data_IF_274839967028
#
_entry.id   IF_274839967028
#
_cell.length_a   1.000
_cell.length_b   1.000
_cell.length_c   1.000
_cell.angle_alpha   90.00
_cell.angle_beta   90.00
_cell.angle_gamma   90.00
#
_symmetry.space_group_name_H-M   'P 1'
#
loop_
_entity.id
_entity.type
_entity.pdbx_description
1 polymer ?
#
# COMPACT_ATOMS: atom_id res chain seq x y z
N UNK A 1 19.44 -17.79 -0.47
CA UNK A 1 18.38 -16.88 -0.33
C UNK A 1 17.00 -16.99 -1.24
N UNK A 2 16.07 -16.03 -0.64
CA UNK A 2 14.73 -15.78 -1.34
C UNK A 2 14.98 -16.32 -2.38
N UNK A 3 15.63 -15.65 -3.46
CA UNK A 3 16.40 -15.44 -4.68
C UNK A 3 16.24 -16.68 -5.29
N UNK A 4 17.33 -17.22 -4.80
CA UNK A 4 18.21 -18.45 -5.32
C UNK A 4 16.97 -19.59 -4.98
N UNK A 5 15.81 -19.59 -4.09
CA UNK A 5 15.05 -20.63 -3.66
C UNK A 5 13.90 -20.53 -4.61
N UNK A 6 13.18 -19.34 -4.62
CA UNK A 6 12.41 -19.02 -5.71
C UNK A 6 12.05 -18.84 -6.85
N UNK A 7 13.32 -18.13 -7.20
CA UNK A 7 13.71 -17.68 -8.65
C UNK A 7 15.20 -17.72 -9.03
N UNK A 8 15.31 -18.87 -9.13
CA UNK A 8 16.60 -19.91 -9.84
C UNK A 8 16.41 -19.25 -11.30
N UNK A 9 15.80 -18.70 -11.51
CA UNK A 9 15.81 -18.30 -13.05
C UNK A 9 16.37 -16.58 -13.05
N UNK A 10 16.57 -15.85 -12.01
CA UNK A 10 17.05 -14.76 -11.88
C UNK A 10 18.95 -14.96 -11.13
N UNK A 11 19.78 -14.02 -11.61
CA UNK A 11 20.77 -14.04 -10.78
C UNK A 11 20.98 -13.74 -9.49
N UNK A 12 21.38 -14.70 -8.49
CA UNK A 12 21.68 -14.64 -6.66
C UNK A 12 21.90 -13.32 -6.65
N UNK A 13 22.35 -12.31 -7.38
CA UNK A 13 22.98 -11.18 -7.13
C UNK A 13 21.89 -10.01 -7.50
N UNK A 14 20.74 -9.88 -7.93
CA UNK A 14 19.82 -9.39 -7.82
C UNK A 14 19.70 -8.82 -6.49
N UNK A 15 19.50 -7.38 -6.82
CA UNK A 15 19.74 -6.54 -5.59
C UNK A 15 19.14 -5.14 -5.83
N UNK A 16 18.85 -4.24 -4.47
CA UNK A 16 17.97 -3.22 -4.51
C UNK A 16 19.07 -1.97 -4.27
N UNK A 17 18.42 -0.45 -4.58
CA UNK A 17 19.79 0.02 -4.09
C UNK A 17 18.94 0.89 -2.67
N UNK A 18 19.90 1.02 -2.00
CA UNK A 18 19.41 1.89 -0.87
C UNK A 18 19.38 3.66 -0.81
N UNK A 19 17.94 4.00 -0.16
CA UNK A 19 18.30 5.48 0.17
C UNK A 19 17.57 5.38 1.81
N UNK A 20 18.31 5.91 2.25
CA UNK A 20 17.95 6.93 3.31
C UNK A 20 17.23 7.61 3.46
N UNK A 21 16.10 8.24 4.71
CA UNK A 21 14.83 9.19 5.43
C UNK A 21 15.55 9.36 6.77
N UNK A 22 15.70 10.52 7.00
CA UNK A 22 16.09 11.44 8.35
C UNK A 22 16.96 10.04 9.17
N UNK A 23 18.10 10.07 8.37
CA UNK A 23 19.17 9.33 8.95
C UNK A 23 19.18 8.08 9.22
N UNK A 24 18.12 6.94 8.82
CA UNK A 24 17.97 5.86 8.61
C UNK A 24 18.76 4.84 8.41
N UNK A 25 19.12 3.89 9.41
CA UNK A 25 20.11 2.79 9.40
C UNK A 25 19.19 1.95 8.13
N UNK A 26 20.46 0.98 7.53
CA UNK A 26 20.06 -0.48 7.10
C UNK A 26 20.40 -1.58 7.75
N UNK A 27 20.14 -1.83 8.99
CA UNK A 27 20.46 -2.94 9.83
C UNK A 27 20.24 -4.06 9.13
N UNK A 28 21.19 -5.27 9.18
CA UNK A 28 20.73 -6.37 8.22
C UNK A 28 20.68 -7.34 9.61
N UNK A 29 20.14 -7.59 10.47
CA UNK A 29 19.93 -8.35 11.28
C UNK A 29 19.02 -8.69 11.51
N UNK A 30 18.65 -10.26 11.71
CA UNK A 30 16.93 -10.47 11.61
C UNK A 30 16.02 -9.59 12.62
N UNK A 31 16.51 -9.60 13.44
CA UNK A 31 15.78 -8.34 14.60
C UNK A 31 15.55 -6.77 14.34
N UNK A 32 16.80 -6.39 13.58
CA UNK A 32 16.62 -5.13 13.16
C UNK A 32 15.72 -4.80 11.86
N UNK A 33 16.10 -5.84 10.77
CA UNK A 33 15.86 -5.74 9.59
C UNK A 33 14.36 -5.76 9.35
N UNK A 34 13.90 -6.46 10.35
CA UNK A 34 12.11 -7.06 10.41
C UNK A 34 11.92 -8.46 9.13
N UNK A 35 10.97 -8.88 9.60
CA UNK A 35 9.71 -9.30 8.48
C UNK A 35 9.43 -8.84 7.62
N UNK A 36 8.94 -7.29 7.78
CA UNK A 36 7.92 -6.82 7.15
C UNK A 36 9.18 -6.03 6.02
N UNK A 37 9.86 -5.29 6.25
CA UNK A 37 10.81 -5.12 5.08
C UNK A 37 11.70 -6.11 4.37
N UNK A 38 11.78 -7.33 4.65
CA UNK A 38 12.21 -8.00 4.20
C UNK A 38 11.17 -8.77 2.97
N UNK A 39 10.30 -8.69 3.91
CA UNK A 39 8.63 -9.30 2.79
C UNK A 39 8.44 -8.30 1.46
N UNK A 40 8.63 -7.24 1.87
CA UNK A 40 8.72 -6.44 0.66
C UNK A 40 9.54 -5.98 -0.36
N UNK A 41 10.74 -6.03 -0.35
CA UNK A 41 11.72 -5.98 -0.95
C UNK A 41 12.03 -7.64 -1.47
N UNK A 42 11.82 -8.72 -0.67
CA UNK A 42 11.74 -10.32 -1.45
C UNK A 42 10.82 -10.00 -2.73
N UNK A 43 9.41 -9.87 -2.63
CA UNK A 43 8.78 -9.95 -3.34
C UNK A 43 8.84 -8.59 -4.82
N UNK A 44 9.29 -7.62 -4.16
CA UNK A 44 9.35 -7.00 -5.01
C UNK A 44 10.55 -6.73 -6.21
N UNK A 45 11.98 -6.99 -5.57
CA UNK A 45 13.00 -7.57 -6.50
C UNK A 45 13.43 -8.60 -7.16
N UNK A 46 12.44 -9.84 -6.42
CA UNK A 46 11.71 -11.20 -7.37
C UNK A 46 10.87 -10.92 -8.21
N UNK A 47 10.00 -10.73 -8.22
CA UNK A 47 8.43 -10.47 -9.45
C UNK A 47 8.93 -9.16 -10.24
N UNK A 48 9.56 -7.90 -9.84
CA UNK A 48 9.71 -7.32 -10.93
C UNK A 48 11.03 -7.19 -11.08
N UNK A 49 11.78 -8.14 -11.65
CA UNK A 49 13.19 -7.96 -11.88
C UNK A 49 13.44 -7.17 -13.23
N UNK A 50 14.22 -7.20 -13.02
CA UNK A 50 15.32 -6.27 -14.52
C UNK A 50 14.71 -4.73 -14.09
N UNK A 51 13.69 -4.61 -13.78
CA UNK A 51 13.53 -2.84 -12.93
C UNK A 51 14.62 -2.55 -12.14
N UNK A 52 15.02 -1.40 -11.54
CA UNK A 52 15.74 -0.96 -10.76
C UNK A 52 14.82 -0.30 -9.64
N UNK A 53 14.97 -1.33 -8.51
CA UNK A 53 14.32 -0.96 -7.48
C UNK A 53 15.09 -0.35 -5.95
N UNK A 54 14.49 0.07 -5.70
CA UNK A 54 14.52 0.82 -4.52
C UNK A 54 14.32 1.01 -3.06
N UNK A 55 14.95 0.52 -1.59
CA UNK A 55 14.34 0.07 -0.97
C UNK A 55 15.28 1.94 0.08
N UNK A 56 13.79 2.77 0.31
CA UNK A 56 13.95 3.56 1.27
C UNK A 56 13.74 2.78 2.85
N UNK A 57 14.75 3.31 3.47
CA UNK A 57 14.98 3.12 4.78
C UNK A 57 14.55 4.45 5.60
N UNK A 58 13.64 4.45 6.37
CA UNK A 58 13.24 5.72 7.33
C UNK A 58 13.40 5.56 8.49
N UNK A 59 13.92 6.81 9.35
CA UNK A 59 13.85 6.36 10.72
C UNK A 59 12.14 6.80 11.35
N UNK A 60 12.59 6.48 12.95
CA UNK A 60 11.21 6.74 13.49
C UNK A 60 11.57 8.10 14.11
N UNK A 61 12.26 9.06 13.81
CA UNK A 61 12.90 10.12 14.25
C UNK A 61 12.46 11.34 13.00
N UNK A 62 10.46 11.15 13.00
CA UNK A 62 9.83 11.66 12.09
C UNK A 62 9.87 12.95 12.33
N UNK A 63 9.44 14.11 11.42
CA UNK A 63 9.73 15.92 11.45
C UNK A 63 8.18 15.80 11.25
N UNK A 64 7.27 15.45 10.91
CA UNK A 64 6.13 15.50 10.67
C UNK A 64 4.76 15.29 10.98
N UNK A 65 5.25 14.43 13.03
CA UNK A 65 4.28 14.60 13.77
C UNK A 65 3.73 13.26 13.55
N UNK A 66 2.30 13.32 13.49
CA UNK A 66 1.69 12.35 13.94
C UNK A 66 1.02 11.42 12.71
N UNK A 67 1.82 11.77 11.14
CA UNK A 67 1.92 11.41 10.03
C UNK A 67 3.28 10.68 9.69
N UNK A 68 4.01 10.38 10.97
CA UNK A 68 5.13 8.99 10.84
C UNK A 68 5.99 8.61 9.51
N UNK A 69 6.46 9.95 9.37
CA UNK A 69 7.38 9.92 7.82
C UNK A 69 6.50 10.14 6.73
N UNK A 70 5.18 10.01 6.29
CA UNK A 70 4.72 9.85 5.08
C UNK A 70 4.84 11.00 4.47
N UNK A 71 4.69 12.28 5.12
CA UNK A 71 4.86 13.56 4.17
C UNK A 71 6.31 13.63 3.82
N UNK A 72 7.27 13.11 4.72
CA UNK A 72 8.52 13.45 4.66
C UNK A 72 9.62 12.17 3.35
N UNK A 73 8.56 11.27 3.18
CA UNK A 73 9.04 10.04 2.48
C UNK A 73 8.19 10.81 1.01
N UNK A 74 7.29 11.49 1.07
CA UNK A 74 6.47 12.11 -0.19
C UNK A 74 7.25 13.11 -0.26
N UNK A 75 7.77 13.86 0.06
CA UNK A 75 8.78 15.23 -0.28
C UNK A 75 9.86 14.55 -0.39
N UNK A 76 10.95 13.35 -0.02
CA UNK A 76 12.09 13.19 -0.89
C UNK A 76 11.15 12.74 -2.30
N UNK A 77 10.71 12.08 -2.55
CA UNK A 77 9.91 11.39 -3.77
C UNK A 77 9.57 12.90 -5.05
N UNK A 78 9.01 13.77 -4.20
CA UNK A 78 8.88 15.24 -5.16
C UNK A 78 10.25 15.66 -5.59
N UNK A 79 11.11 15.69 -4.37
CA UNK A 79 12.78 16.22 -4.99
C UNK A 79 13.18 15.52 -5.63
N UNK A 80 12.82 14.54 -6.11
CA UNK A 80 13.74 13.66 -7.11
C UNK A 80 13.30 14.42 -8.42
N UNK A 81 14.22 14.34 -9.39
CA UNK A 81 14.23 15.04 -11.04
C UNK A 81 13.19 13.88 -11.72
N UNK A 82 13.78 12.39 -11.08
CA UNK A 82 13.08 11.36 -11.97
C UNK A 82 12.94 10.51 -10.67
N UNK A 83 11.39 10.54 -10.14
CA UNK A 83 11.07 9.73 -9.29
C UNK A 83 10.62 8.14 -9.77
N UNK A 84 10.51 7.37 -8.89
CA UNK A 84 10.30 6.15 -9.31
C UNK A 84 9.03 5.72 -9.82
N UNK A 85 8.60 5.13 -11.08
CA UNK A 85 6.92 5.22 -11.59
C UNK A 85 6.34 4.32 -10.59
N UNK A 86 6.72 3.48 -9.37
CA UNK A 86 5.56 3.16 -8.74
C UNK A 86 6.47 2.65 -7.02
N UNK A 87 5.51 3.15 -6.34
CA UNK A 87 5.82 3.19 -4.86
C UNK A 87 4.91 2.31 -3.99
N UNK A 88 5.50 1.49 -3.48
CA UNK A 88 4.89 0.73 -2.43
C UNK A 88 5.03 0.82 -0.96
N UNK A 89 4.45 0.43 -0.19
CA UNK A 89 4.51 0.89 1.80
C UNK A 89 3.25 -0.35 2.01
N UNK A 90 4.09 -1.20 2.74
CA UNK A 90 2.98 -1.15 3.93
C UNK A 90 2.80 -1.43 5.15
N UNK A 91 2.92 0.39 5.66
CA UNK A 91 3.09 0.89 6.53
C UNK A 91 2.09 2.34 6.67
N UNK A 92 1.26 2.67 7.54
CA UNK A 92 0.16 3.66 7.65
C UNK A 92 0.27 4.43 8.64
N UNK A 93 -0.55 5.41 8.28
CA UNK A 93 -1.08 6.05 10.06
C UNK A 93 -2.00 5.12 11.02
N UNK A 94 -1.61 5.38 12.11
CA UNK A 94 -2.65 4.76 12.94
C UNK A 94 -3.80 5.83 13.36
N UNK A 95 -5.09 5.65 12.90
CA UNK A 95 -6.25 6.42 13.33
C UNK A 95 -6.32 5.92 14.41
N UNK A 96 -7.49 6.99 15.36
CA UNK A 96 -7.63 8.00 14.48
C UNK A 96 -6.69 9.68 14.09
N UNK A 97 -6.91 10.10 13.30
CA UNK A 97 -5.87 11.21 12.70
C UNK A 97 -6.58 11.97 13.68
N UNK A 98 -5.59 13.17 14.10
CA UNK A 98 -5.80 14.29 14.97
C UNK A 98 -6.70 15.39 14.52
N UNK A 99 -8.06 16.01 15.80
CA UNK A 99 -8.78 16.78 15.66
C UNK A 99 -8.39 18.10 16.00
N UNK A 100 -8.74 19.37 15.19
CA UNK A 100 -9.28 19.30 13.83
C UNK A 100 -8.39 18.58 12.90
N UNK A 101 -8.68 17.74 11.30
CA UNK A 101 -7.71 17.49 10.67
C UNK A 101 -6.79 18.82 10.60
N UNK A 102 -5.48 19.05 10.34
CA UNK A 102 -4.43 20.26 9.64
C UNK A 102 -5.12 19.94 8.25
N UNK A 103 -4.67 21.13 7.65
CA UNK A 103 -4.69 21.09 5.68
C UNK A 103 -4.27 19.88 5.70
N UNK A 104 -4.95 19.47 4.57
CA UNK A 104 -4.14 17.74 4.47
C UNK A 104 -2.96 18.00 3.49
N UNK A 105 -1.75 18.54 4.03
CA UNK A 105 -0.05 18.36 3.51
C UNK A 105 -0.32 16.99 2.67
N UNK A 106 -0.19 16.14 3.45
CA UNK A 106 -0.17 14.72 2.75
C UNK A 106 -1.42 14.22 1.44
N UNK A 107 -2.76 14.95 1.55
CA UNK A 107 -3.17 14.54 0.41
C UNK A 107 -3.25 15.84 -0.57
N UNK A 108 -2.66 16.36 -0.41
CA UNK A 108 -1.57 17.70 -1.43
C UNK A 108 -0.64 16.64 -1.95
N UNK A 109 0.59 16.02 -1.38
CA UNK A 109 1.52 15.61 -1.77
C UNK A 109 1.51 14.60 -2.51
N UNK A 110 0.63 13.66 -1.85
CA UNK A 110 -0.06 12.55 -2.75
C UNK A 110 -0.66 12.89 -3.97
N UNK A 111 -1.57 13.66 -4.05
CA UNK A 111 -2.12 14.23 -5.02
C UNK A 111 -0.67 14.82 -6.34
N UNK A 112 0.52 15.51 -5.95
CA UNK A 112 1.13 16.20 -6.52
C UNK A 112 1.89 14.32 -7.44
N UNK A 113 2.27 13.49 -6.22
CA UNK A 113 2.71 12.34 -6.93
C UNK A 113 2.46 11.45 -7.92
N UNK A 114 0.76 11.77 -7.61
CA UNK A 114 0.15 11.22 -9.18
C UNK A 114 -0.15 11.90 -9.95
N UNK A 115 0.19 13.72 -9.80
CA UNK A 115 0.03 14.32 -11.41
C UNK A 115 1.47 14.37 -11.83
N UNK A 116 2.24 13.80 -11.26
CA UNK A 116 3.97 13.21 -11.79
C UNK A 116 4.00 12.24 -12.51
N UNK A 117 2.65 11.44 -12.21
CA UNK A 117 2.77 9.99 -13.23
C UNK A 117 3.04 8.88 -12.44
N UNK A 118 3.01 8.83 -10.65
CA UNK A 118 3.66 7.45 -9.98
C UNK A 118 2.27 7.22 -9.06
N UNK A 119 2.33 5.78 -9.56
CA UNK A 119 1.39 4.78 -9.09
C UNK A 119 1.79 4.64 -7.60
N UNK A 120 0.94 4.99 -6.34
CA UNK A 120 1.70 4.64 -4.99
C UNK A 120 0.33 3.81 -4.26
N UNK A 121 1.02 2.88 -4.00
CA UNK A 121 0.15 1.66 -3.12
C UNK A 121 0.43 1.81 -1.73
N UNK A 122 -0.87 1.27 -0.77
CA UNK A 122 -0.37 1.58 0.39
C UNK A 122 -0.87 0.08 0.69
N UNK A 123 -0.73 -1.12 1.77
CA UNK A 123 -1.33 -1.71 2.62
C UNK A 123 -2.71 -0.97 2.66
N UNK A 124 -3.82 -1.95 3.20
CA UNK A 124 -4.94 -1.62 3.36
C UNK A 124 -5.05 -2.12 4.95
N UNK A 125 -4.53 -2.60 5.66
CA UNK A 125 -4.16 -2.73 7.51
C UNK A 125 -4.88 -4.12 7.38
N UNK A 126 -4.36 -4.86 9.03
CA UNK A 126 -4.34 -6.33 8.68
C UNK A 126 -5.51 -6.10 10.65
N UNK A 127 -6.42 -4.85 10.76
CA UNK A 127 -7.19 -4.91 11.46
C UNK A 127 -8.68 -4.81 11.64
N UNK A 128 -8.98 -5.11 10.25
CA UNK A 128 -10.31 -5.19 9.49
C UNK A 128 -11.05 -4.30 9.82
N UNK A 129 -12.08 -3.84 10.18
CA UNK A 129 -12.99 -2.85 10.70
C UNK A 129 -12.01 -1.78 11.64
N UNK A 130 -11.04 -2.47 12.19
CA UNK A 130 -10.48 -1.53 13.62
C UNK A 130 -8.93 -0.87 12.56
N UNK A 131 -9.06 -1.28 11.07
CA UNK A 131 -7.97 -0.15 10.71
C UNK A 131 -6.70 -0.78 10.72
N UNK A 132 -5.38 -0.40 10.50
CA UNK A 132 -4.27 -1.11 10.22
C UNK A 132 -4.04 -2.07 11.16
N UNK A 133 -4.32 -2.07 12.37
CA UNK A 133 -3.95 -3.71 13.45
C UNK A 133 -5.51 -3.53 14.27
N UNK A 134 -5.47 -4.90 14.62
CA UNK A 134 -6.70 -5.17 15.31
C UNK A 134 -6.57 -4.82 16.95
N UNK A 135 -7.88 -4.23 17.27
CA UNK A 135 -8.35 -3.22 18.22
C UNK A 135 -9.82 -2.89 18.32
N UNK A 136 -9.85 -3.01 20.16
CA UNK A 136 -11.60 -2.98 20.52
C UNK A 136 -11.94 -1.99 20.62
N UNK A 137 -12.88 -1.72 19.49
CA UNK A 137 -14.00 -0.20 18.81
C UNK A 137 -15.28 -0.49 19.11
N UNK A 138 -15.86 0.55 19.42
CA UNK A 138 -17.22 0.87 19.25
C UNK A 138 -17.94 1.06 17.61
N UNK A 139 -16.96 1.84 17.04
CA UNK A 139 -17.28 1.94 15.54
C UNK A 139 -16.04 1.83 14.55
N UNK A 140 -16.34 1.51 13.26
CA UNK A 140 -15.50 1.19 12.57
C UNK A 140 -14.52 2.39 11.94
N UNK A 141 -13.25 2.08 12.08
CA UNK A 141 -12.34 2.98 12.17
C UNK A 141 -12.25 2.68 10.03
N UNK A 142 -12.35 1.60 9.72
CA UNK A 142 -12.45 1.35 8.14
C UNK A 142 -13.82 0.36 8.37
N UNK A 143 -14.95 0.47 7.77
CA UNK A 143 -16.06 -0.37 7.71
C UNK A 143 -16.12 -1.49 6.37
N UNK A 144 -15.62 -2.84 6.84
CA UNK A 144 -15.81 -3.75 5.37
C UNK A 144 -16.34 -4.98 6.30
N UNK A 145 -17.29 -5.11 5.57
CA UNK A 145 -18.44 -6.81 6.11
C UNK A 145 -17.15 -7.50 6.04
N UNK A 146 -16.84 -7.99 7.18
CA UNK A 146 -15.90 -9.42 7.66
C UNK A 146 -16.45 -10.76 6.98
N UNK A 147 -17.24 -10.92 5.69
CA UNK A 147 -17.98 -11.54 5.07
C UNK A 147 -18.37 -11.39 3.41
N UNK A 148 -17.21 -11.27 3.09
CA UNK A 148 -16.99 -11.50 1.54
C UNK A 148 -16.31 -12.01 1.38
N UNK A 149 -16.52 -13.94 1.07
CA UNK A 149 -15.78 -14.66 0.74
C UNK A 149 -14.69 -14.82 0.27
N UNK A 150 -14.12 -13.60 -0.48
CA UNK A 150 -12.78 -13.77 -1.49
C UNK A 150 -11.73 -12.71 -0.49
N UNK A 151 -12.05 -12.32 0.47
CA UNK A 151 -11.17 -11.44 1.40
C UNK A 151 -10.38 -12.01 2.70
N UNK A 152 -9.03 -11.58 3.10
CA UNK A 152 -8.64 -12.27 4.23
C UNK A 152 -9.60 -11.68 5.43
N UNK A 153 -9.50 -12.56 6.78
CA UNK A 153 -10.22 -11.75 7.61
C UNK A 153 -9.43 -10.93 8.41
N UNK A 154 -8.66 -10.72 8.12
CA UNK A 154 -7.67 -9.50 8.41
C UNK A 154 -7.70 -8.36 7.49
N UNK A 155 -8.01 -8.34 6.41
CA UNK A 155 -8.15 -7.69 5.65
C UNK A 155 -9.00 -6.06 5.82
N UNK A 156 -8.62 -4.75 5.97
CA UNK A 156 -9.16 -3.42 6.13
C UNK A 156 -9.59 -3.18 5.32
N UNK A 157 -10.83 -2.46 5.70
CA UNK A 157 -11.66 -1.82 4.06
C UNK A 157 -12.77 -1.13 4.76
N UNK A 158 -13.12 0.21 3.98
CA UNK A 158 -14.38 0.93 4.26
C UNK A 158 -14.33 2.44 4.01
N UNK A 159 -14.86 3.35 5.23
CA UNK A 159 -15.38 4.26 4.34
C UNK A 159 -14.89 5.97 5.56
N UNK A 160 -14.40 6.74 4.64
CA UNK A 160 -13.38 7.70 5.47
C UNK A 160 -14.40 8.51 6.33
N UNK A 161 -13.98 8.68 7.55
CA UNK A 161 -14.82 9.93 8.28
C UNK A 161 -14.60 11.22 8.28
N UNK A 162 -13.21 11.17 7.20
CA UNK A 162 -12.41 12.61 6.65
C UNK A 162 -12.60 12.82 5.72
N UNK A 163 -12.84 12.23 4.63
CA UNK A 163 -12.86 12.61 3.39
C UNK A 163 -13.73 12.35 2.64
N UNK A 164 -14.42 13.01 1.58
CA UNK A 164 -15.30 12.63 0.94
C UNK A 164 -15.27 11.90 -0.62
N UNK A 165 -16.05 11.28 -0.49
CA UNK A 165 -15.97 10.13 -1.87
C UNK A 165 -15.51 10.68 -2.91
N UNK A 166 -14.77 10.65 -4.00
CA UNK A 166 -14.71 10.97 -5.05
C UNK A 166 -15.59 10.64 -6.14
N UNK A 167 -15.39 11.35 -7.39
CA UNK A 167 -16.48 10.65 -8.32
C UNK A 167 -15.93 9.16 -8.82
N UNK A 168 -15.01 9.05 -8.99
CA UNK A 168 -14.93 7.28 -9.44
C UNK A 168 -15.40 6.30 -9.05
N UNK A 169 -15.54 6.10 -7.68
CA UNK A 169 -15.54 4.80 -7.47
C UNK A 169 -17.19 5.12 -6.42
N UNK A 170 -18.11 6.39 -7.13
CA UNK A 170 -19.08 6.51 -6.37
C UNK A 170 -20.36 5.62 -6.92
N UNK A 171 -20.41 5.19 -8.88
CA UNK A 171 -21.22 3.79 -8.71
C UNK A 171 -21.09 2.73 -7.74
N UNK A 172 -20.04 2.21 -7.92
CA UNK A 172 -19.64 0.86 -7.41
C UNK A 172 -19.36 1.32 -5.66
N UNK A 173 -19.57 2.15 -5.44
CA UNK A 173 -20.13 2.47 -3.50
C UNK A 173 -21.80 2.42 -3.32
N UNK A 174 -22.64 2.93 -4.47
CA UNK A 174 -23.91 3.01 -4.31
C UNK A 174 -24.59 1.91 -4.37
N UNK A 175 -23.70 1.04 -5.23
CA UNK A 175 -24.40 -0.64 -5.76
C UNK A 175 -24.12 -1.14 -4.07
N UNK A 176 -22.89 -1.11 -3.41
CA UNK A 176 -22.47 -1.74 -2.35
C UNK A 176 -23.05 -1.58 -1.10
N UNK A 177 -23.53 -0.34 -1.00
CA UNK A 177 -24.24 0.57 -0.06
C UNK A 177 -25.70 -0.08 -0.34
N UNK A 178 -26.33 -0.15 -1.41
CA UNK A 178 -27.89 -0.65 -1.54
C UNK A 178 -27.89 -2.16 -0.97
N UNK A 179 -26.09 -3.15 -1.74
CA UNK A 179 -26.31 -4.35 -1.36
C UNK A 179 -26.34 -5.01 0.66
N UNK A 180 -25.38 -3.29 0.79
CA UNK A 180 -25.33 -3.75 2.43
C UNK A 180 -27.00 -3.14 2.84
N UNK A 181 -27.09 -2.57 2.53
CA UNK A 181 -28.60 -2.15 3.16
C UNK A 181 -28.74 -1.24 4.50
N UNK A 182 -29.58 -1.62 5.75
CA UNK A 182 -29.16 -1.03 6.96
C UNK A 182 -27.83 -1.86 7.58
N UNK A 183 -27.57 -2.82 7.33
CA UNK A 183 -26.61 -3.56 8.27
C UNK A 183 -25.11 -2.80 8.56
N UNK A 184 -24.92 -2.33 9.78
CA UNK A 184 -24.08 -1.34 10.48
C UNK A 184 -24.09 -0.23 10.33
N UNK A 185 -25.58 0.04 10.20
CA UNK A 185 -25.59 1.80 10.23
C UNK A 185 -25.40 1.81 11.26
N UNK A 186 -25.27 2.88 11.11
CA UNK A 186 -24.22 4.04 12.59
C UNK A 186 -22.97 4.04 12.86
N UNK A 187 -22.09 2.71 12.30
CA UNK A 187 -20.68 2.29 12.50
C UNK A 187 -19.86 2.69 11.55
N UNK A 188 -20.10 3.89 10.49
CA UNK A 188 -20.07 3.86 9.25
C UNK A 188 -20.37 5.19 8.78
N UNK A 189 -19.47 6.32 8.43
CA UNK A 189 -20.06 7.36 7.52
C UNK A 189 -20.00 6.54 6.07
N UNK A 190 -21.09 6.75 5.78
CA UNK A 190 -21.73 6.26 4.49
C UNK A 190 -21.46 7.65 3.26
N UNK A 191 -21.11 8.52 3.65
CA UNK A 191 -20.55 9.71 2.74
C UNK A 191 -18.96 9.75 2.31
N UNK A 192 -18.72 8.98 3.20
CA UNK A 192 -17.19 9.13 3.26
C UNK A 192 -16.38 8.16 2.08
N UNK A 193 -14.98 8.49 1.59
CA UNK A 193 -14.40 8.13 0.84
C UNK A 193 -14.61 6.45 1.23
N UNK A 194 -15.14 5.91 0.01
CA UNK A 194 -15.63 4.78 0.55
C UNK A 194 -15.04 4.09 -0.97
N UNK A 195 -15.39 2.64 -0.80
CA UNK A 195 -14.45 1.89 -1.36
C UNK A 195 -12.93 1.28 -1.42
N UNK A 196 -12.30 1.39 0.03
CA UNK A 196 -11.24 0.94 0.39
C UNK A 196 -11.24 -0.22 1.09
N UNK A 197 -10.47 -1.35 0.34
CA UNK A 197 -9.48 -1.37 -0.30
C UNK A 197 -9.86 -0.91 -2.05
N UNK A 198 -8.75 -0.19 -2.43
CA UNK A 198 -9.40 -0.24 -4.23
C UNK A 198 -8.92 -1.52 -5.31
N UNK A 199 -8.49 -2.43 -4.37
CA UNK A 199 -7.96 -4.14 -5.15
C UNK A 199 -7.84 -4.69 -4.22
N UNK A 200 -7.85 -5.77 -4.10
CA UNK A 200 -7.69 -7.31 -3.43
C UNK A 200 -6.75 -8.17 -3.96
N UNK A 201 -5.40 -8.73 -2.97
CA UNK A 201 -4.07 -9.33 -4.10
C UNK A 201 -3.90 -10.51 -2.73
N UNK A 202 -3.97 -11.63 -2.81
CA UNK A 202 -3.48 -12.90 -1.86
C UNK A 202 -2.80 -11.95 -0.85
N UNK A 203 -2.77 -12.24 0.24
CA UNK A 203 -2.16 -11.58 1.42
C UNK A 203 -1.92 -12.55 3.19
N UNK A 204 -1.78 -14.09 2.32
CA UNK A 204 -1.62 -15.34 3.14
C UNK A 204 -1.02 -16.13 2.49
N UNK A 205 0.04 -16.33 3.41
CA UNK A 205 0.95 -17.64 3.32
C UNK A 205 2.09 -17.12 2.22
N UNK A 206 2.42 -16.03 2.77
CA UNK A 206 3.67 -15.40 1.71
C UNK A 206 5.16 -15.98 2.63
N UNK A 207 5.90 -17.20 2.01
CA UNK A 207 7.14 -17.06 2.32
C UNK A 207 8.03 -16.41 2.25
N UNK A 208 8.72 -16.09 3.24
CA UNK A 208 9.87 -15.37 3.03
C UNK A 208 10.92 -15.88 3.74
N UNK A 209 12.32 -15.64 3.27
CA UNK A 209 13.78 -15.96 4.10
C UNK A 209 14.12 -14.87 4.88
N UNK A 210 14.89 -14.97 6.33
CA UNK A 210 14.89 -14.00 6.52
C UNK A 210 16.22 -14.98 8.40
N UNK A 211 17.49 -14.62 7.68
CA UNK A 211 18.48 -15.26 8.56
C UNK A 211 18.55 -16.39 8.30
N UNK A 212 18.77 -16.85 6.54
CA UNK A 212 18.40 -18.12 6.18
C UNK A 212 17.38 -19.06 6.69
N UNK A 213 16.54 -18.74 7.30
CA UNK A 213 15.02 -19.49 7.81
C UNK A 213 13.98 -19.24 6.90
N UNK A 214 12.82 -20.12 6.88
CA UNK A 214 11.58 -19.77 5.99
C UNK A 214 10.77 -18.94 7.06
N UNK A 215 9.94 -18.54 6.45
CA UNK A 215 8.71 -18.12 7.71
C UNK A 215 7.37 -17.90 6.44
N UNK A 216 6.32 -18.35 7.02
CA UNK A 216 5.27 -17.66 6.42
C UNK A 216 4.43 -16.93 7.27
N UNK A 217 4.31 -15.51 6.16
CA UNK A 217 3.43 -14.19 6.52
C UNK A 217 2.41 -13.88 6.00
N UNK A 218 1.65 -13.27 7.11
CA UNK A 218 0.22 -12.98 6.48
C UNK A 218 -0.41 -11.70 6.53
N UNK A 219 -0.67 -11.09 5.85
CA UNK A 219 -1.10 -9.72 5.83
C UNK A 219 -1.67 -8.94 4.33
N UNK A 220 -1.92 -7.43 4.35
CA UNK A 220 -2.26 -6.58 3.58
C UNK A 220 -0.74 -6.32 2.98
N UNK A 221 0.17 -6.66 3.91
CA UNK A 221 1.71 -5.65 3.47
C UNK A 221 2.25 -6.84 2.53
N UNK A 222 1.44 -8.75 2.48
CA UNK A 222 2.25 -9.30 0.94
C UNK A 222 1.89 -8.86 0.15
N UNK A 223 0.13 -8.47 -0.26
CA UNK A 223 -0.72 -8.04 -0.93
C UNK A 223 -0.29 -6.47 -2.03
N UNK A 224 0.13 -5.89 -1.10
CA UNK A 224 0.49 -4.02 -1.30
C UNK A 224 2.08 -4.56 -2.56
N UNK A 225 3.16 -5.03 -2.34
CA UNK A 225 4.19 -4.74 -3.16
C UNK A 225 4.08 -6.19 -4.13
N UNK A 226 2.98 -7.06 -4.26
CA UNK A 226 2.44 -7.94 -5.09
C UNK A 226 1.69 -7.23 -6.08
N UNK A 227 0.97 -6.36 -5.81
CA UNK A 227 0.37 -5.89 -6.67
C UNK A 227 1.55 -4.98 -7.64
N UNK A 228 2.13 -3.84 -6.47
CA UNK A 228 2.97 -2.81 -6.99
C UNK A 228 3.81 -3.37 -8.40
N UNK A 229 4.87 -4.69 -7.80
CA UNK A 229 5.39 -5.64 -8.63
C UNK A 229 4.27 -5.77 -10.26
N UNK A 230 3.03 -6.41 -9.95
CA UNK A 230 2.29 -6.18 -11.38
C UNK A 230 2.46 -5.21 -12.11
N UNK A 231 2.22 -3.94 -11.45
CA UNK A 231 2.28 -2.68 -11.77
C UNK A 231 3.24 -1.80 -12.28
N UNK A 232 4.57 -2.42 -12.15
CA UNK A 232 6.09 -2.31 -12.90
C UNK A 232 5.62 -3.09 -14.02
N UNK A 233 5.84 -4.36 -14.27
CA UNK A 233 5.63 -5.22 -15.32
C UNK A 233 4.59 -4.62 -16.06
N UNK A 234 3.08 -4.23 -15.92
CA UNK A 234 3.06 -3.19 -16.52
C UNK A 234 3.09 -2.20 -17.14
N UNK A 235 4.14 -1.25 -16.87
CA UNK A 235 4.46 -0.32 -16.69
C UNK A 235 5.96 -0.33 -17.84
N UNK A 236 6.37 -1.24 -17.86
CA UNK A 236 7.24 -1.75 -18.90
C UNK A 236 6.89 -2.52 -19.87
N UNK A 237 5.99 -3.29 -20.06
CA UNK A 237 5.20 -3.68 -21.35
C UNK A 237 4.12 -2.38 -21.92
N UNK A 238 4.24 -1.33 -20.91
CA UNK A 238 3.48 -0.30 -21.84
C UNK A 238 4.35 0.27 -22.77
N UNK A 239 5.58 0.71 -21.56
CA UNK A 239 7.13 1.41 -22.25
C UNK A 239 7.82 0.43 -23.57
N UNK A 240 7.57 -0.74 -23.39
CA UNK A 240 8.15 -1.56 -24.43
C UNK A 240 7.31 -0.78 -25.65
N UNK A 241 6.49 -0.70 -25.93
CA UNK A 241 5.42 -0.14 -27.29
C UNK A 241 5.22 0.90 -27.15
N UNK A 242 5.79 2.04 -26.60
CA UNK A 242 5.99 3.39 -26.47
C UNK A 242 4.95 3.89 -25.64
N UNK A 243 3.82 3.11 -25.37
CA UNK A 243 3.05 4.28 -24.51
C UNK A 243 2.97 4.64 -23.43
N UNK A 244 2.28 5.55 -22.63
CA UNK A 244 2.60 6.03 -21.09
C UNK A 244 1.97 4.81 -19.93
N UNK A 245 2.90 5.44 -19.03
CA UNK A 245 2.74 4.65 -17.83
C UNK A 245 1.22 4.35 -17.33
N UNK A 246 0.82 3.77 -16.68
CA UNK A 246 -0.39 3.94 -15.49
C UNK A 246 -0.61 4.92 -14.62
N UNK A 247 0.59 5.57 -13.82
CA UNK A 247 0.40 6.67 -12.88
C UNK A 247 -0.92 6.45 -11.68
N UNK A 248 -2.09 7.28 -11.71
CA UNK A 248 -2.88 7.19 -10.91
C UNK A 248 -3.61 6.50 -10.94
N UNK A 249 -3.88 5.24 -10.83
CA UNK A 249 -4.72 4.14 -11.38
C UNK A 249 -5.73 4.42 -10.88
N UNK A 250 -6.56 5.03 -9.75
CA UNK A 250 -8.20 4.54 -9.38
C UNK A 250 -9.18 4.99 -10.23
N UNK A 251 -9.01 6.09 -11.09
CA UNK A 251 -9.97 6.93 -12.30
C UNK A 251 -10.20 5.64 -13.16
N UNK A 252 -9.12 4.51 -13.87
CA UNK A 252 -8.87 3.89 -14.49
C UNK A 252 -9.67 2.68 -13.93
N UNK A 253 -9.18 2.19 -12.90
CA UNK A 253 -9.78 1.03 -12.30
C UNK A 253 -11.35 0.93 -12.01
N UNK A 254 -12.24 2.05 -12.17
CA UNK A 254 -13.57 2.18 -11.70
C UNK A 254 -14.25 2.29 -12.95
N UNK A 255 -13.35 2.88 -14.07
CA UNK A 255 -14.05 3.37 -14.98
C UNK A 255 -14.19 2.44 -16.29
N UNK A 256 -12.75 1.25 -16.54
CA UNK A 256 -12.63 0.48 -17.58
C UNK A 256 -12.52 -0.91 -16.61
N UNK A 257 -12.17 -1.08 -15.89
CA UNK A 257 -11.43 -2.38 -15.36
C UNK A 257 -12.27 -2.96 -14.08
N UNK A 258 -13.76 -2.51 -13.92
CA UNK A 258 -14.81 -2.63 -13.40
C UNK A 258 -15.94 -3.59 -13.90
N UNK A 259 -15.61 -3.52 -15.41
CA UNK A 259 -17.11 -3.90 -15.87
C UNK A 259 -17.08 -5.37 -15.73
#
# INVERSE_FOLDING_TARGET
TFVQTYRSDIPASTAFTLETLDGAANNQTAVDAGIEASLDIQYNVSVAMHVPTVFVSASEDTHDGALGGFLDMADLLLGQASPPQVFTTSYGPNPPLPSPLPPCNLCNAYAQLGARGLSVFFASGDGGVSGTQTSERTTFVVPFPRRLPVAASFSAGGFSNYWARPAYPAPAVAVYLAALGGMYAGFYNASGRGAFPDVTVQGINFSVVIDQEFYLVDGTSCSSPAFASAVVLLNDELLSTGRPILGFLNPWLYGVAAV
#
